data_IF_892368011987
#
_entry.id   IF_892368011987
#
_cell.length_a   1.000
_cell.length_b   1.000
_cell.length_c   1.000
_cell.angle_alpha   90.00
_cell.angle_beta   90.00
_cell.angle_gamma   90.00
#
_symmetry.space_group_name_H-M   'P 1'
#
loop_
_entity.id
_entity.type
_entity.pdbx_description
1 polymer ?
#
# COMPACT_ATOMS: atom_id res chain seq x y z
N UNK A 1 25.48 -17.64 15.79
CA UNK A 1 24.32 -16.47 15.53
C UNK A 1 22.85 -16.72 14.83
N UNK A 2 22.09 -17.20 15.24
CA UNK A 2 21.02 -17.41 14.21
C UNK A 2 20.48 -15.94 14.00
N UNK A 3 20.67 -15.11 12.95
CA UNK A 3 19.74 -13.96 12.67
C UNK A 3 18.21 -14.90 12.40
N UNK A 4 17.73 -14.56 13.33
CA UNK A 4 15.72 -14.47 13.28
C UNK A 4 15.46 -13.23 12.37
N UNK A 5 15.32 -13.97 11.16
CA UNK A 5 14.66 -13.21 10.22
C UNK A 5 13.57 -12.03 11.14
N UNK A 6 12.94 -10.97 10.85
CA UNK A 6 11.78 -10.76 11.17
C UNK A 6 10.92 -11.16 10.67
N UNK A 7 10.01 -11.97 11.05
CA UNK A 7 8.54 -12.54 10.32
C UNK A 7 7.87 -10.89 9.83
N UNK A 8 7.82 -10.96 8.97
CA UNK A 8 7.12 -9.77 8.42
C UNK A 8 5.96 -10.20 8.23
N UNK A 9 4.94 -9.20 9.32
CA UNK A 9 2.99 -9.63 8.73
C UNK A 9 2.92 -8.67 7.76
N UNK A 10 2.30 -8.77 6.98
CA UNK A 10 1.55 -8.36 5.82
C UNK A 10 -0.23 -8.68 6.21
N UNK A 11 -1.02 -7.04 6.23
CA UNK A 11 -2.35 -6.91 6.83
C UNK A 11 -3.08 -6.69 5.41
N UNK A 12 -4.34 -6.85 5.35
CA UNK A 12 -4.99 -6.16 4.47
C UNK A 12 -5.39 -4.84 4.74
N UNK A 13 -5.74 -3.60 4.33
CA UNK A 13 -6.20 -2.55 4.53
C UNK A 13 -6.54 -1.78 3.60
N UNK A 14 -7.63 -0.54 3.70
CA UNK A 14 -8.39 -0.15 2.60
C UNK A 14 -7.55 1.09 2.81
N UNK A 15 -7.05 1.58 1.28
CA UNK A 15 -6.33 2.95 1.47
C UNK A 15 -7.18 3.62 0.43
N UNK A 16 -6.92 5.39 0.34
CA UNK A 16 -7.09 6.17 -0.54
C UNK A 16 -6.04 6.21 -1.12
N UNK A 17 -6.71 8.35 -2.01
CA UNK A 17 -5.17 8.29 -2.36
C UNK A 17 -4.71 9.00 -1.65
N UNK A 18 -5.13 9.44 -0.20
CA UNK A 18 -4.34 10.44 0.73
C UNK A 18 -3.60 9.61 1.63
N UNK A 19 -4.10 8.05 1.68
CA UNK A 19 -3.49 7.26 3.27
C UNK A 19 -2.77 6.09 2.22
N UNK A 20 -2.35 5.91 1.04
CA UNK A 20 -1.65 4.85 0.54
C UNK A 20 -0.30 5.10 0.38
N UNK A 21 0.76 4.25 0.62
CA UNK A 21 2.15 4.62 1.42
C UNK A 21 3.04 3.72 0.29
N UNK A 22 4.45 4.31 0.13
CA UNK A 22 5.38 3.26 -0.39
C UNK A 22 5.81 2.02 -0.22
N UNK A 23 5.39 1.24 -0.27
CA UNK A 23 6.17 -0.41 -0.01
C UNK A 23 4.47 -0.89 0.21
N UNK A 24 3.25 -0.23 -0.17
CA UNK A 24 1.96 -0.65 -0.40
C UNK A 24 2.27 -1.91 -0.96
N UNK A 25 1.13 -3.37 -1.08
CA UNK A 25 1.06 -4.00 -2.38
C UNK A 25 0.13 -4.03 -2.93
N UNK A 26 -0.66 -3.58 -3.86
CA UNK A 26 -1.52 -3.93 -4.66
C UNK A 26 -1.63 -4.99 -5.24
N UNK A 27 -2.68 -5.52 -5.59
CA UNK A 27 -2.84 -6.28 -6.47
C UNK A 27 -4.03 -5.98 -7.63
N UNK A 28 -2.98 -6.13 -8.92
CA UNK A 28 -3.46 -5.22 -10.09
C UNK A 28 -3.35 -6.53 -10.93
N UNK A 29 -4.46 -6.36 -12.24
CA UNK A 29 -4.75 -7.81 -12.56
C UNK A 29 -4.16 -9.09 -12.19
N UNK A 30 -4.54 -9.55 -11.27
CA UNK A 30 -4.17 -10.88 -10.71
C UNK A 30 -2.72 -10.46 -10.22
N UNK A 31 -1.78 -9.99 -10.50
CA UNK A 31 -0.82 -9.26 -9.89
C UNK A 31 -0.40 -8.76 -8.70
N UNK A 32 0.28 -9.20 -7.66
CA UNK A 32 1.17 -8.11 -6.34
C UNK A 32 2.12 -7.62 -6.88
N UNK A 33 1.91 -6.36 -6.78
CA UNK A 33 3.09 -5.09 -6.75
C UNK A 33 3.00 -4.04 -5.94
N UNK A 34 4.42 -3.89 -5.63
CA UNK A 34 4.55 -3.05 -4.54
C UNK A 34 4.67 -1.19 -5.12
N UNK A 35 4.05 -0.40 -4.31
CA UNK A 35 4.11 0.92 -4.51
C UNK A 35 6.04 1.46 -4.60
N UNK A 36 6.32 1.88 -5.54
CA UNK A 36 8.07 2.02 -5.41
C UNK A 36 7.79 3.68 -5.25
N UNK A 37 7.09 4.46 -5.74
CA UNK A 37 7.29 5.96 -5.89
C UNK A 37 5.53 6.55 -5.92
N UNK A 38 5.38 7.68 -5.62
CA UNK A 38 3.59 8.38 -5.68
C UNK A 38 4.33 9.42 -6.26
N UNK A 39 3.00 9.93 -7.31
CA UNK A 39 2.78 11.63 -7.36
C UNK A 39 1.48 11.75 -7.15
N UNK A 40 1.45 13.15 -6.66
CA UNK A 40 0.63 14.06 -6.68
C UNK A 40 -0.35 14.88 -7.87
N UNK A 41 -1.44 14.37 -8.08
CA UNK A 41 -2.09 14.98 -9.57
C UNK A 41 -2.92 15.94 -9.18
N UNK A 42 -3.41 16.73 -9.81
CA UNK A 42 -4.65 17.64 -10.28
C UNK A 42 -5.88 16.99 -9.32
N UNK A 43 -6.77 17.90 -8.78
CA UNK A 43 -8.05 17.06 -8.94
C UNK A 43 -7.77 16.30 -7.40
N UNK A 44 -6.69 15.64 -6.69
CA UNK A 44 -6.38 14.88 -5.40
C UNK A 44 -5.99 13.81 -5.68
N UNK A 45 -6.52 13.24 -6.79
CA UNK A 45 -6.10 11.91 -7.64
C UNK A 45 -4.04 11.71 -7.35
N UNK A 46 -3.81 10.36 -7.26
CA UNK A 46 -1.85 10.11 -7.06
C UNK A 46 -2.01 8.86 -7.97
N UNK A 47 -0.80 9.41 -8.54
CA UNK A 47 -0.24 8.20 -9.67
C UNK A 47 0.81 7.27 -8.92
N UNK A 48 0.26 5.74 -8.78
CA UNK A 48 1.34 5.21 -7.93
C UNK A 48 2.21 4.49 -8.86
N UNK A 49 3.56 4.49 -8.97
CA UNK A 49 4.66 4.00 -9.75
C UNK A 49 5.01 2.49 -9.04
N UNK A 50 4.66 1.81 -9.43
CA UNK A 50 4.96 0.14 -9.42
C UNK A 50 6.21 -0.52 -9.84
N UNK A 51 6.72 -1.28 -8.80
CA UNK A 51 7.55 -2.21 -9.17
C UNK A 51 7.78 -2.79 -10.60
N UNK A 52 8.42 -2.84 -11.37
CA UNK A 52 8.76 -3.03 -13.39
C UNK A 52 7.93 -1.91 -13.62
N UNK A 53 7.79 -0.94 -12.95
CA UNK A 53 7.54 0.27 -13.91
C UNK A 53 6.55 1.01 -13.99
N UNK A 54 5.16 -0.34 -14.37
CA UNK A 54 3.72 0.42 -14.18
C UNK A 54 3.83 1.13 -13.12
N UNK A 55 2.49 1.78 -14.02
CA UNK A 55 1.83 3.02 -13.39
C UNK A 55 0.21 3.00 -13.36
N UNK A 56 -0.03 3.21 -12.04
CA UNK A 56 -1.42 3.00 -11.56
C UNK A 56 -1.96 4.37 -10.87
N UNK A 57 -3.10 5.45 -11.59
CA UNK A 57 -3.68 6.48 -11.45
C UNK A 57 -4.79 6.34 -10.57
N UNK A 58 -5.31 6.36 -8.99
CA UNK A 58 -6.12 6.08 -8.04
C UNK A 58 -6.95 7.63 -8.56
N UNK A 59 -7.96 7.37 -8.42
CA UNK A 59 -8.85 8.68 -8.71
C UNK A 59 -9.18 9.64 -6.95
N UNK A 60 -9.40 10.40 -7.11
CA UNK A 60 -10.02 10.89 -5.74
C UNK A 60 -11.23 10.08 -5.24
N UNK A 61 -11.65 9.88 -3.97
CA UNK A 61 -12.71 9.13 -3.52
C UNK A 61 -12.34 7.43 -3.80
N UNK A 62 -11.58 7.25 -4.76
CA UNK A 62 -11.40 5.55 -5.29
C UNK A 62 -10.50 4.93 -3.69
N UNK A 63 -11.22 4.09 -3.59
CA UNK A 63 -10.45 2.97 -2.15
C UNK A 63 -9.84 1.91 -3.05
N UNK A 64 -8.69 1.76 -2.53
CA UNK A 64 -7.90 0.11 -3.06
C UNK A 64 -8.06 -0.80 -1.68
N UNK A 65 -8.05 -1.77 -1.89
CA UNK A 65 -7.27 -2.97 -0.79
C UNK A 65 -5.86 -3.25 -0.80
N UNK A 66 -4.97 -3.13 -0.08
CA UNK A 66 -4.20 -3.53 -0.29
C UNK A 66 -3.42 -4.24 0.69
N UNK A 67 -2.45 -4.81 0.48
CA UNK A 67 -1.20 -5.25 1.82
C UNK A 67 -0.13 -4.39 1.95
N UNK A 68 -0.06 -4.16 3.48
CA UNK A 68 0.51 -3.14 4.11
C UNK A 68 2.07 -4.17 4.86
N UNK A 69 3.49 -3.91 5.51
CA UNK A 69 3.82 -4.75 6.18
C UNK A 69 3.70 -4.11 7.30
N UNK A 70 3.80 -5.13 8.94
CA UNK A 70 4.25 -3.97 9.79
C UNK A 70 5.03 -4.28 10.07
N UNK A 71 5.67 -2.83 10.67
CA UNK A 71 7.46 -3.31 11.14
C UNK A 71 7.11 -3.51 12.65
N UNK A 72 7.99 -4.26 13.23
CA UNK A 72 7.80 -4.57 14.42
C UNK A 72 7.65 -3.99 15.95
N UNK A 73 7.05 -4.03 16.50
CA UNK A 73 6.28 -3.14 17.08
C UNK A 73 5.44 -2.09 16.82
N UNK A 74 4.74 -2.03 15.54
CA UNK A 74 4.00 -1.14 15.21
C UNK A 74 2.17 -1.74 15.72
N UNK A 75 1.86 -0.87 16.37
CA UNK A 75 0.53 -1.08 16.84
C UNK A 75 -0.80 -0.90 15.78
N UNK A 76 -1.41 -1.79 15.48
CA UNK A 76 -2.42 -1.52 14.49
C UNK A 76 -3.40 -0.84 15.02
N UNK A 77 -4.19 0.21 15.04
CA UNK A 77 -5.50 0.83 16.08
C UNK A 77 -6.49 -0.20 14.34
N UNK A 78 -6.90 -1.21 14.69
CA UNK A 78 -8.18 -1.78 13.28
C UNK A 78 -8.90 -1.00 13.51
N UNK A 79 -9.43 -0.04 13.16
CA UNK A 79 -10.67 1.00 13.35
C UNK A 79 -11.64 0.09 12.41
N UNK A 80 -12.87 -0.33 13.47
CA UNK A 80 -14.05 -1.17 13.35
C UNK A 80 -15.02 -0.25 12.75
N UNK A 81 -14.84 0.33 11.54
CA UNK A 81 -15.83 0.92 11.22
C UNK A 81 -15.63 0.88 9.39
N UNK A 82 -16.12 -0.28 9.12
CA UNK A 82 -17.05 -0.76 8.05
C UNK A 82 -18.28 -1.49 7.98
#
# INVERSE_FOLDING_TARGET
>A
MSRRTPAVTMYPVTVFANTVRIGDILRIDGTSRSVRDMRFLSGGAKRLILDGGAAYTMRNGESLLVFRQLRPGQCVTADPAA
#
